data_IF_112230686974
#
_entry.id   IF_112230686974
#
_cell.length_a   1.000
_cell.length_b   1.000
_cell.length_c   1.000
_cell.angle_alpha   90.00
_cell.angle_beta   90.00
_cell.angle_gamma   90.00
#
_symmetry.space_group_name_H-M   'P 1'
#
loop_
_entity.id
_entity.type
_entity.pdbx_description
1 polymer ?
#
# COMPACT_ATOMS: atom_id res chain seq x y z
N UNK A 1 21.10 31.89 -11.86
CA UNK A 1 19.62 31.92 -11.94
C UNK A 1 18.97 32.09 -10.90
N UNK A 2 19.56 31.82 -9.74
CA UNK A 2 19.20 32.00 -8.16
C UNK A 2 19.23 33.84 -8.13
N UNK A 3 20.57 34.15 -8.50
CA UNK A 3 20.72 35.78 -8.00
C UNK A 3 19.40 36.91 -9.18
N UNK A 4 19.23 35.99 -10.19
CA UNK A 4 18.13 36.87 -11.01
C UNK A 4 17.04 36.54 -10.28
N UNK A 5 16.31 35.54 -9.76
CA UNK A 5 15.25 35.01 -8.81
C UNK A 5 15.18 36.45 -8.19
N UNK A 6 16.31 36.25 -6.93
CA UNK A 6 16.53 37.52 -6.02
C UNK A 6 16.35 38.73 -6.48
N UNK A 7 16.76 39.35 -7.11
CA UNK A 7 16.83 40.31 -7.93
C UNK A 7 15.03 41.18 -8.41
N UNK A 8 14.44 39.96 -8.56
CA UNK A 8 12.75 40.58 -9.55
C UNK A 8 12.29 40.41 -8.37
N UNK A 9 12.69 39.86 -6.77
CA UNK A 9 11.59 40.05 -5.57
C UNK A 9 11.72 41.06 -4.93
N UNK A 10 12.91 41.81 -5.23
CA UNK A 10 13.25 42.99 -4.59
C UNK A 10 12.60 44.33 -5.22
N UNK A 11 12.63 43.86 -6.16
CA UNK A 11 11.18 44.91 -7.03
C UNK A 11 10.19 44.78 -7.58
N UNK A 12 9.74 43.37 -6.31
CA UNK A 12 8.15 43.22 -6.75
C UNK A 12 7.05 44.00 -6.22
N UNK A 13 6.18 44.81 -7.10
CA UNK A 13 5.10 45.59 -6.73
C UNK A 13 4.15 44.95 -5.31
N UNK A 14 3.53 45.89 -4.71
CA UNK A 14 2.71 45.00 -3.62
C UNK A 14 1.39 44.37 -4.41
N UNK A 15 1.03 44.77 -5.59
CA UNK A 15 -0.01 44.00 -6.69
C UNK A 15 0.60 42.35 -7.30
N UNK A 16 1.81 42.51 -7.30
CA UNK A 16 2.03 41.44 -7.97
C UNK A 16 2.82 40.17 -6.90
N UNK A 17 2.61 41.16 -5.52
CA UNK A 17 2.92 40.10 -4.54
C UNK A 17 1.39 39.44 -4.21
N UNK A 18 0.55 40.27 -4.37
CA UNK A 18 -0.36 39.77 -3.74
C UNK A 18 -1.84 38.74 -5.11
N UNK A 19 -0.63 38.81 -6.18
CA UNK A 19 -1.24 37.84 -7.67
C UNK A 19 -0.15 36.55 -7.12
N UNK A 20 0.85 36.74 -6.94
CA UNK A 20 1.88 35.44 -6.13
C UNK A 20 1.44 34.55 -4.90
N UNK A 21 0.99 35.58 -4.14
CA UNK A 21 -0.04 34.76 -2.92
C UNK A 21 -0.78 33.81 -3.13
N UNK A 22 -2.04 34.47 -3.81
CA UNK A 22 -2.96 33.89 -4.97
C UNK A 22 -2.87 32.52 -5.68
N UNK A 23 -1.77 32.81 -6.74
CA UNK A 23 -1.22 31.50 -7.59
C UNK A 23 -0.48 30.38 -6.23
N UNK A 24 0.23 31.07 -5.31
CA UNK A 24 0.66 29.93 -4.26
C UNK A 24 -0.46 28.97 -3.91
N UNK A 25 -1.58 29.75 -3.31
CA UNK A 25 -2.70 28.88 -2.85
C UNK A 25 -3.32 27.98 -3.56
N UNK A 26 -3.39 28.30 -4.56
CA UNK A 26 -4.24 27.27 -5.62
C UNK A 26 -3.41 26.26 -6.25
N UNK A 27 -1.91 26.60 -6.35
CA UNK A 27 -0.90 25.40 -6.47
C UNK A 27 -1.15 24.31 -5.36
N UNK A 28 -0.72 24.89 -4.27
CA UNK A 28 -0.61 23.95 -2.85
C UNK A 28 -2.17 23.47 -3.02
N UNK A 29 -3.33 23.99 -3.10
CA UNK A 29 -4.80 23.26 -3.24
C UNK A 29 -4.75 22.24 -3.84
N UNK A 30 -4.27 22.26 -5.54
CA UNK A 30 -4.09 21.77 -6.64
C UNK A 30 -3.23 20.38 -6.06
N UNK A 31 -2.38 20.78 -5.53
CA UNK A 31 -1.31 19.40 -4.86
C UNK A 31 -1.97 18.62 -3.91
N UNK A 32 -2.92 18.89 -3.01
CA UNK A 32 -3.68 18.50 -2.10
C UNK A 32 -4.90 17.64 -2.75
N UNK A 33 -5.55 18.22 -3.79
CA UNK A 33 -6.17 17.11 -4.72
C UNK A 33 -5.60 16.41 -5.67
N UNK A 34 -4.47 16.25 -5.75
CA UNK A 34 -3.57 15.17 -6.66
C UNK A 34 -3.16 14.39 -5.45
N UNK A 35 -2.88 14.65 -4.53
CA UNK A 35 -2.79 13.60 -3.12
C UNK A 35 -3.88 13.00 -3.15
N UNK A 36 -4.87 13.29 -2.66
CA UNK A 36 -6.19 12.57 -2.95
C UNK A 36 -6.53 11.84 -3.67
N UNK A 37 -6.47 12.25 -4.97
CA UNK A 37 -6.70 11.65 -6.02
C UNK A 37 -5.86 10.29 -6.44
N UNK A 38 -4.38 10.33 -6.28
CA UNK A 38 -3.65 9.14 -6.16
C UNK A 38 -4.02 8.06 -5.32
N UNK A 39 -3.73 8.62 -4.01
CA UNK A 39 -4.52 7.81 -2.73
C UNK A 39 -5.63 6.93 -3.07
N UNK A 40 -6.95 7.67 -3.91
CA UNK A 40 -8.03 7.18 -4.34
C UNK A 40 -7.73 5.81 -4.98
N UNK A 41 -7.17 6.75 -6.15
CA UNK A 41 -6.80 5.65 -7.59
C UNK A 41 -5.97 4.42 -6.70
N UNK A 42 -4.93 4.61 -5.80
CA UNK A 42 -4.73 3.37 -5.49
C UNK A 42 -5.13 2.44 -4.40
N UNK A 43 -6.35 2.74 -3.67
CA UNK A 43 -6.90 1.91 -3.31
C UNK A 43 -7.87 1.64 -4.23
N UNK A 44 -8.69 2.23 -5.11
CA UNK A 44 -9.85 1.54 -6.15
C UNK A 44 -8.75 0.35 -7.04
N UNK A 45 -7.73 0.54 -7.08
CA UNK A 45 -6.97 -0.44 -7.60
C UNK A 45 -6.32 -1.66 -6.76
N UNK A 46 -6.49 -1.38 -5.35
CA UNK A 46 -5.77 -2.49 -4.26
C UNK A 46 -7.34 -3.10 -4.38
N UNK A 47 -8.63 -2.49 -4.17
CA UNK A 47 -9.73 -3.25 -4.24
C UNK A 47 -9.64 -4.24 -5.34
N UNK A 48 -9.35 -4.17 -6.36
CA UNK A 48 -9.71 -4.98 -7.93
C UNK A 48 -8.50 -5.85 -7.47
N UNK A 49 -7.38 -5.95 -7.01
CA UNK A 49 -6.13 -6.98 -6.53
C UNK A 49 -6.88 -7.89 -5.32
N UNK A 50 -7.60 -7.30 -4.08
CA UNK A 50 -8.24 -7.70 -3.38
C UNK A 50 -8.91 -8.91 -3.53
N UNK A 51 -9.73 -8.12 -4.56
CA UNK A 51 -10.64 -9.27 -5.22
C UNK A 51 -10.22 -10.71 -5.97
N UNK A 52 -9.17 -10.59 -5.95
CA UNK A 52 -8.31 -11.88 -6.72
C UNK A 52 -7.47 -12.28 -5.67
N UNK A 53 -6.96 -11.73 -4.69
CA UNK A 53 -6.28 -12.15 -3.82
C UNK A 53 -7.60 -12.26 -2.52
N UNK A 54 -8.31 -12.94 -2.03
CA UNK A 54 -8.94 -12.76 -0.83
C UNK A 54 -8.17 -12.77 0.15
N UNK A 55 -7.81 -11.62 0.86
CA UNK A 55 -7.25 -10.89 1.51
C UNK A 55 -8.59 -11.17 2.81
N UNK A 56 -8.98 -12.33 3.62
CA UNK A 56 -9.60 -12.58 4.59
C UNK A 56 -9.27 -11.12 5.61
N UNK A 57 -10.22 -10.98 5.96
CA UNK A 57 -9.55 -9.87 7.13
C UNK A 57 -8.84 -11.24 8.09
N UNK A 58 -7.60 -10.55 8.45
CA UNK A 58 -6.44 -11.18 9.82
C UNK A 58 -7.59 -11.02 11.36
N UNK A 59 -8.55 -12.24 10.87
CA UNK A 59 -8.85 -12.93 11.82
C UNK A 59 -7.36 -13.28 12.39
N UNK A 60 -7.30 -12.87 13.52
CA UNK A 60 -6.18 -13.57 14.22
C UNK A 60 -6.36 -14.90 14.36
N UNK A 61 -6.01 -15.75 13.83
CA UNK A 61 -5.56 -17.49 13.44
C UNK A 61 -5.37 -17.51 14.87
N UNK A 62 -5.32 -17.92 15.98
CA UNK A 62 -4.92 -17.72 16.79
C UNK A 62 -4.87 -19.05 16.96
N UNK A 63 -4.92 -20.12 16.24
CA UNK A 63 -4.48 -21.31 16.14
C UNK A 63 -3.31 -21.86 15.46
N UNK A 64 -2.34 -21.50 15.62
CA UNK A 64 -0.93 -21.81 14.69
C UNK A 64 0.44 -21.62 15.55
N UNK A 65 -0.10 -21.15 16.59
CA UNK A 65 1.19 -20.68 18.03
C UNK A 65 1.55 -22.12 19.01
N UNK A 66 0.93 -22.64 19.55
CA UNK A 66 0.39 -23.52 20.29
C UNK A 66 1.13 -25.28 20.05
N UNK A 67 0.67 -25.68 18.69
CA UNK A 67 1.06 -27.34 18.12
C UNK A 67 1.97 -27.14 17.24
N UNK A 68 3.08 -27.22 17.82
CA UNK A 68 4.40 -27.64 17.05
C UNK A 68 4.60 -28.64 15.83
N UNK A 69 3.54 -29.90 16.14
CA UNK A 69 3.62 -31.19 15.43
C UNK A 69 2.77 -30.56 14.01
N UNK A 70 1.66 -29.39 13.85
CA UNK A 70 0.82 -29.14 12.61
C UNK A 70 1.45 -28.75 12.38
N UNK A 71 2.65 -27.28 12.55
CA UNK A 71 3.30 -26.70 11.92
C UNK A 71 4.52 -27.63 10.78
N UNK A 72 5.09 -28.15 11.79
CA UNK A 72 6.31 -29.23 11.15
C UNK A 72 5.47 -30.34 10.10
N UNK A 73 3.92 -31.12 10.33
CA UNK A 73 3.80 -31.44 9.37
C UNK A 73 3.38 -30.51 8.05
N UNK A 74 2.69 -29.73 8.70
CA UNK A 74 2.10 -28.74 7.34
C UNK A 74 3.50 -28.13 6.55
N UNK A 75 4.39 -27.51 6.71
CA UNK A 75 5.90 -27.61 6.34
C UNK A 75 6.20 -28.69 5.57
N UNK A 76 6.28 -29.85 6.23
CA UNK A 76 6.98 -30.87 5.31
C UNK A 76 5.73 -31.03 4.02
N UNK A 77 4.26 -31.44 4.27
CA UNK A 77 3.38 -31.33 3.43
C UNK A 77 3.54 -30.53 1.99
N UNK A 78 3.42 -29.01 2.41
CA UNK A 78 3.83 -27.80 1.64
C UNK A 78 5.57 -28.23 0.82
N UNK A 79 6.23 -29.29 1.66
CA UNK A 79 7.88 -29.21 0.88
C UNK A 79 7.80 -29.93 -0.11
N UNK A 80 7.04 -31.50 0.00
CA UNK A 80 6.80 -32.78 -0.60
C UNK A 80 6.02 -32.45 -1.64
N UNK A 81 4.35 -31.58 -1.27
CA UNK A 81 3.78 -30.82 -2.76
C UNK A 81 4.83 -29.95 -3.88
N UNK A 82 5.22 -29.25 -3.40
CA UNK A 82 6.44 -28.53 -3.96
C UNK A 82 7.27 -28.87 -5.05
N UNK A 83 8.16 -30.08 -4.39
CA UNK A 83 9.10 -31.61 -5.14
C UNK A 83 8.15 -32.44 -6.09
N UNK A 84 6.76 -32.97 -6.06
CA UNK A 84 5.80 -33.26 -6.89
C UNK A 84 5.73 -32.66 -8.04
N UNK A 85 4.99 -31.26 -7.73
CA UNK A 85 4.12 -30.47 -8.91
C UNK A 85 4.93 -29.73 -9.14
N UNK A 86 6.38 -28.83 -8.29
CA UNK A 86 6.93 -27.75 -8.87
C UNK A 86 5.84 -26.45 -9.25
N UNK A 87 5.19 -26.23 -7.95
CA UNK A 87 4.09 -25.26 -7.74
C UNK A 87 4.14 -24.34 -6.31
N UNK A 88 4.47 -23.23 -6.17
CA UNK A 88 4.50 -22.86 -4.77
C UNK A 88 3.07 -22.80 -4.30
N UNK A 89 2.49 -23.57 -3.76
CA UNK A 89 1.23 -23.44 -2.59
C UNK A 89 1.49 -22.23 -1.60
N UNK A 90 0.60 -21.96 -0.79
CA UNK A 90 0.52 -21.29 0.00
C UNK A 90 -0.91 -22.13 1.17
N UNK A 91 -0.74 -22.37 2.83
CA UNK A 91 -1.20 -23.29 3.08
C UNK A 91 -2.49 -21.78 3.62
N UNK A 92 -3.43 -21.69 3.52
CA UNK A 92 -4.54 -20.97 4.27
C UNK A 92 -5.35 -21.72 5.62
N UNK A 93 -5.64 -22.79 5.75
CA UNK A 93 -6.17 -23.32 6.75
C UNK A 93 -5.37 -24.78 7.04
N UNK A 94 -5.62 -24.97 8.69
CA UNK A 94 -4.64 -26.50 8.41
C UNK A 94 -6.20 -27.09 9.68
N UNK A 95 -6.70 -27.97 9.03
CA UNK A 95 -7.53 -28.59 10.31
C UNK A 95 -7.56 -29.75 10.64
N UNK A 96 -7.44 -30.28 11.94
CA UNK A 96 -7.16 -31.50 12.40
C UNK A 96 -8.49 -32.03 12.10
N UNK A 97 -8.17 -33.22 11.98
CA UNK A 97 -9.71 -34.23 11.42
C UNK A 97 -8.88 -35.26 12.94
N UNK A 98 -10.16 -35.33 13.65
CA UNK A 98 -10.19 -36.37 15.29
C UNK A 98 -10.82 -37.67 14.43
N UNK A 99 -10.26 -38.83 14.59
CA UNK A 99 -11.08 -40.10 14.32
C UNK A 99 -12.16 -39.97 16.01
#
# INVERSE_FOLDING_TARGET
MVLAIWKNWESMNVGEAILVSIISILIVFAALILLVFVTWTLQKVMEKYDEKTHILPREENEILSEDKNAVIATLVAAMDFYREKGKKIRVVSVKRIED
#
